data_IF_711806323681
#
_entry.id   IF_711806323681
#
_cell.length_a   1.000
_cell.length_b   1.000
_cell.length_c   1.000
_cell.angle_alpha   90.00
_cell.angle_beta   90.00
_cell.angle_gamma   90.00
#
_symmetry.space_group_name_H-M   'P 1'
#
loop_
_entity.id
_entity.type
_entity.pdbx_description
1 polymer ?
#
# COMPACT_ATOMS: atom_id res chain seq x y z
N UNK A 1 -60.47 -5.91 7.58
CA UNK A 1 -59.17 -5.56 8.59
C UNK A 1 -57.86 -5.90 7.74
N UNK A 2 -57.33 -4.83 7.36
CA UNK A 2 -56.48 -4.26 6.25
C UNK A 2 -55.42 -4.47 7.19
N UNK A 3 -54.62 -5.49 6.85
CA UNK A 3 -53.04 -6.07 7.23
C UNK A 3 -52.00 -5.00 6.71
N UNK A 4 -51.88 -4.00 6.86
CA UNK A 4 -50.80 -3.33 6.21
C UNK A 4 -49.29 -3.86 6.34
N UNK A 5 -48.69 -4.55 5.14
CA UNK A 5 -47.03 -5.33 5.22
C UNK A 5 -46.42 -4.11 5.03
N UNK A 6 -45.86 -3.77 6.33
CA UNK A 6 -44.31 -2.99 5.96
C UNK A 6 -43.58 -3.62 5.44
N UNK A 7 -43.02 -3.38 3.91
CA UNK A 7 -42.08 -3.21 2.90
C UNK A 7 -40.40 -2.71 4.27
N UNK A 8 -39.66 -3.94 4.46
CA UNK A 8 -38.63 -3.67 5.02
C UNK A 8 -37.73 -3.37 4.06
N UNK A 9 -37.37 -2.17 3.69
CA UNK A 9 -36.27 -1.40 3.00
C UNK A 9 -34.92 -1.61 3.38
N UNK A 10 -34.60 -3.07 2.61
CA UNK A 10 -33.24 -3.02 3.21
C UNK A 10 -31.95 -2.20 2.86
N UNK A 11 -31.53 -1.22 3.70
CA UNK A 11 -30.35 -0.08 3.01
C UNK A 11 -29.31 -0.76 2.92
N UNK A 12 -28.62 -1.82 1.71
CA UNK A 12 -27.51 -2.17 1.15
C UNK A 12 -26.38 -0.90 1.43
N UNK A 13 -25.98 -1.07 2.52
CA UNK A 13 -24.46 -0.57 2.74
C UNK A 13 -23.71 -1.90 3.43
N UNK A 14 -22.56 -1.98 2.64
CA UNK A 14 -21.59 -2.86 3.53
C UNK A 14 -21.46 -2.48 4.44
N UNK A 15 -21.21 -2.82 5.19
CA UNK A 15 -20.41 -2.30 6.72
C UNK A 15 -18.90 -2.56 6.83
N UNK A 16 -18.70 -1.65 7.02
CA UNK A 16 -16.96 -1.67 7.07
C UNK A 16 -16.46 -2.07 7.98
N UNK A 17 -15.26 -3.47 7.88
CA UNK A 17 -14.69 -4.01 9.19
C UNK A 17 -14.51 -3.18 10.26
N UNK A 18 -14.10 -2.13 10.41
CA UNK A 18 -14.18 -0.87 11.80
C UNK A 18 -15.42 -0.83 11.74
N UNK A 19 -16.79 -0.69 11.23
CA UNK A 19 -17.54 0.29 11.84
C UNK A 19 -18.70 -1.58 12.83
N UNK A 20 -17.69 -2.65 12.22
CA UNK A 20 -18.03 -3.86 12.78
C UNK A 20 -17.55 -4.20 14.39
N UNK A 21 -16.24 -3.74 14.21
CA UNK A 21 -15.00 -3.69 15.08
C UNK A 21 -15.53 -2.26 16.34
N UNK A 22 -15.58 -1.37 15.76
CA UNK A 22 -15.81 -0.14 16.75
C UNK A 22 -17.47 0.11 16.39
N UNK A 23 -18.04 0.44 17.59
CA UNK A 23 -19.50 0.79 17.59
C UNK A 23 -19.51 2.50 17.30
N UNK A 24 -18.94 3.31 17.23
CA UNK A 24 -18.94 4.57 16.75
C UNK A 24 -18.87 4.82 15.59
N UNK A 25 -19.71 5.02 14.59
CA UNK A 25 -19.08 5.85 13.51
C UNK A 25 -18.02 7.05 13.25
N UNK A 26 -18.63 7.94 14.02
CA UNK A 26 -18.15 9.12 14.25
C UNK A 26 -16.79 9.01 14.82
N UNK A 27 -16.07 8.46 15.90
CA UNK A 27 -15.18 7.60 16.10
C UNK A 27 -13.79 7.30 15.11
N UNK A 28 -14.68 6.22 14.35
CA UNK A 28 -14.26 6.00 12.61
C UNK A 28 -13.81 6.93 12.09
N UNK A 29 -14.68 7.93 11.90
CA UNK A 29 -14.00 8.80 11.03
C UNK A 29 -13.57 10.05 11.59
N UNK A 30 -13.48 10.00 12.62
CA UNK A 30 -11.99 11.20 13.21
C UNK A 30 -11.18 10.15 13.44
N UNK A 31 -11.03 9.15 13.68
CA UNK A 31 -9.68 8.66 13.51
C UNK A 31 -8.98 8.43 12.56
N UNK A 32 -9.61 8.05 11.23
CA UNK A 32 -9.48 7.67 10.02
C UNK A 32 -8.55 9.51 9.54
N UNK A 33 -9.15 10.56 10.07
CA UNK A 33 -8.97 12.03 9.79
C UNK A 33 -7.38 12.59 10.65
N UNK A 34 -7.29 11.83 11.82
CA UNK A 34 -6.57 12.35 12.35
C UNK A 34 -5.33 11.30 11.95
N UNK A 35 -5.08 10.25 11.93
CA UNK A 35 -4.14 9.62 11.22
C UNK A 35 -3.80 9.44 9.75
N UNK A 36 -4.67 10.48 9.09
CA UNK A 36 -4.19 10.70 8.13
C UNK A 36 -3.59 11.82 7.75
N UNK A 37 -4.33 12.47 9.10
CA UNK A 37 -3.84 13.85 8.49
C UNK A 37 -2.87 14.39 10.45
N UNK A 38 -1.68 13.69 10.81
CA UNK A 38 -1.00 13.90 12.30
C UNK A 38 -0.70 14.88 12.16
N UNK A 39 -0.39 15.76 11.44
CA UNK A 39 0.41 17.40 11.73
C UNK A 39 -1.00 18.20 11.67
N UNK A 40 -2.10 17.95 11.35
CA UNK A 40 -3.16 19.25 11.29
C UNK A 40 -3.66 19.33 12.90
N UNK A 41 -4.29 20.63 13.02
CA UNK A 41 -5.14 20.81 14.03
C UNK A 41 -6.19 21.28 13.71
N UNK A 42 -7.43 20.90 14.46
CA UNK A 42 -8.47 20.56 13.88
C UNK A 42 -9.06 21.14 15.08
N UNK A 43 -10.53 21.97 14.49
CA UNK A 43 -11.40 22.48 15.95
C UNK A 43 -12.69 22.21 15.57
N UNK A 44 -13.89 21.21 16.60
CA UNK A 44 -15.11 20.64 16.59
C UNK A 44 -15.64 20.86 15.42
N UNK A 45 -15.76 22.19 15.01
CA UNK A 45 -16.78 22.97 13.91
C UNK A 45 -16.36 22.28 12.58
N UNK A 46 -15.21 22.37 12.22
CA UNK A 46 -14.65 22.04 10.74
C UNK A 46 -14.86 20.61 10.71
N UNK A 47 -14.43 19.81 11.72
CA UNK A 47 -14.61 18.47 11.91
C UNK A 47 -15.84 18.10 11.58
N UNK A 48 -16.78 18.47 12.14
CA UNK A 48 -18.37 18.09 12.21
C UNK A 48 -18.89 18.62 10.90
N UNK A 49 -18.02 19.32 9.91
CA UNK A 49 -18.42 19.69 8.58
C UNK A 49 -17.47 18.44 7.57
N UNK A 50 -16.25 18.33 8.04
CA UNK A 50 -15.75 17.73 7.10
C UNK A 50 -16.18 16.06 7.12
N UNK A 51 -16.23 15.25 8.38
CA UNK A 51 -16.63 14.28 8.37
C UNK A 51 -18.31 13.98 8.16
N UNK A 52 -18.82 15.25 7.75
CA UNK A 52 -20.40 15.47 7.41
C UNK A 52 -21.66 14.50 9.23
N UNK A 53 -21.18 14.96 9.86
CA UNK A 53 -21.57 14.50 11.32
C UNK A 53 -22.20 15.59 12.11
N UNK A 54 -23.17 15.57 13.06
CA UNK A 54 -23.63 16.09 13.83
C UNK A 54 -22.37 16.70 15.16
N UNK A 55 -22.10 18.07 15.40
CA UNK A 55 -21.22 18.90 15.97
C UNK A 55 -21.49 18.41 17.56
N UNK A 56 -22.32 17.86 18.23
CA UNK A 56 -23.05 17.40 19.62
C UNK A 56 -21.76 15.73 19.62
N UNK A 57 -22.41 15.02 18.66
CA UNK A 57 -21.44 13.84 18.86
C UNK A 57 -19.95 13.54 18.42
N UNK A 58 -20.01 14.42 17.25
CA UNK A 58 -17.89 15.32 17.05
C UNK A 58 -17.83 15.72 18.59
N UNK A 59 -18.21 16.49 19.51
CA UNK A 59 -17.65 17.11 20.61
C UNK A 59 -17.60 15.98 21.61
N UNK A 60 -18.88 15.18 21.44
CA UNK A 60 -18.16 14.08 22.54
C UNK A 60 -17.56 12.79 22.34
N UNK A 61 -17.33 12.84 21.05
CA UNK A 61 -16.27 12.03 20.82
C UNK A 61 -14.94 12.55 21.15
N UNK A 62 -14.69 13.98 20.62
CA UNK A 62 -13.14 14.93 21.03
C UNK A 62 -12.65 14.20 22.47
N UNK A 63 -14.27 14.60 23.07
CA UNK A 63 -13.47 15.12 24.63
C UNK A 63 -13.73 13.66 24.93
N UNK A 64 -14.17 12.42 24.29
CA UNK A 64 -13.32 10.75 25.14
C UNK A 64 -12.10 10.43 24.27
N UNK A 65 -11.58 11.18 23.10
CA UNK A 65 -10.61 10.50 22.72
C UNK A 65 -9.40 11.28 23.64
N UNK A 66 -9.61 12.26 23.80
CA UNK A 66 -8.64 13.49 24.81
C UNK A 66 -8.68 12.57 26.17
N UNK A 67 -9.84 12.25 26.70
CA UNK A 67 -9.70 11.85 27.69
C UNK A 67 -9.23 10.46 28.34
N UNK A 68 -9.05 9.60 27.08
CA UNK A 68 -7.82 8.43 27.23
C UNK A 68 -6.49 8.80 26.75
N UNK A 69 -6.13 10.46 26.13
CA UNK A 69 -4.91 10.68 25.78
C UNK A 69 -4.37 10.17 24.58
N UNK A 70 -5.36 10.33 23.64
CA UNK A 70 -4.98 9.82 22.50
C UNK A 70 -4.94 10.94 21.24
N UNK A 71 -5.74 12.03 22.27
CA UNK A 71 -5.64 13.21 21.25
C UNK A 71 -5.23 14.54 22.31
N UNK A 72 -4.71 15.26 22.07
CA UNK A 72 -4.18 15.99 22.82
C UNK A 72 -5.05 17.55 22.33
N UNK A 73 -4.95 18.88 23.44
CA UNK A 73 -5.87 20.03 22.88
C UNK A 73 -4.90 21.83 23.28
N UNK A 74 -5.35 22.07 22.75
CA UNK A 74 -5.05 23.31 22.54
C UNK A 74 -5.84 24.53 22.69
N UNK A 75 -5.91 25.66 23.44
CA UNK A 75 -6.46 26.39 23.68
C UNK A 75 -5.93 27.94 22.85
N UNK A 76 -6.60 28.37 21.94
CA UNK A 76 -5.93 29.36 20.88
C UNK A 76 -7.08 30.23 19.95
N UNK A 77 -6.80 31.67 20.95
CA UNK A 77 -8.14 32.93 20.27
C UNK A 77 -9.58 32.15 20.70
N UNK A 78 -10.04 31.61 21.64
CA UNK A 78 -11.27 31.27 22.57
C UNK A 78 -11.71 30.08 21.64
N UNK A 79 -11.01 29.50 20.65
CA UNK A 79 -11.17 28.22 20.13
C UNK A 79 -10.28 27.31 20.52
N UNK A 80 -10.54 25.67 20.68
CA UNK A 80 -10.31 24.34 21.12
C UNK A 80 -9.61 23.70 20.03
N UNK A 81 -8.43 23.46 19.73
CA UNK A 81 -7.65 22.80 18.57
C UNK A 81 -7.38 21.79 19.51
N UNK A 82 -7.84 20.48 18.14
CA UNK A 82 -7.10 19.11 18.86
C UNK A 82 -6.71 18.55 17.77
N UNK A 83 -5.21 17.78 18.08
CA UNK A 83 -4.15 16.60 17.36
C UNK A 83 -4.54 15.78 18.10
N UNK A 84 -3.70 14.37 17.13
CA UNK A 84 -3.31 13.40 17.39
C UNK A 84 -2.13 13.11 18.47
N UNK A 85 -2.06 12.40 19.28
CA UNK A 85 -0.93 12.03 20.17
C UNK A 85 0.11 11.06 20.01
N UNK A 86 1.16 11.19 19.42
CA UNK A 86 2.01 10.42 18.73
C UNK A 86 3.16 9.76 19.71
N UNK A 87 2.44 10.09 20.85
CA UNK A 87 2.88 9.67 22.07
C UNK A 87 2.04 8.33 23.10
N UNK A 88 0.78 8.58 21.96
CA UNK A 88 0.22 7.35 23.02
C UNK A 88 0.14 5.87 22.94
N UNK A 89 0.42 5.05 23.70
CA UNK A 89 0.75 4.05 24.26
C UNK A 89 0.64 2.58 22.77
N UNK A 90 -0.45 3.22 21.88
CA UNK A 90 -0.69 1.97 20.36
C UNK A 90 -0.59 3.00 19.41
N UNK A 91 -0.07 4.32 19.53
CA UNK A 91 -0.39 5.05 18.01
C UNK A 91 0.15 4.18 17.21
N UNK A 92 1.11 3.93 16.54
CA UNK A 92 1.53 2.59 15.60
C UNK A 92 0.81 1.68 15.14
N UNK A 93 0.29 1.31 16.39
CA UNK A 93 -0.79 -0.02 15.57
C UNK A 93 -2.05 0.87 15.68
N UNK A 94 -2.65 1.27 15.96
CA UNK A 94 -3.92 2.49 15.99
C UNK A 94 -3.91 2.85 14.20
N UNK A 95 -2.59 3.82 14.22
CA UNK A 95 -2.58 4.27 12.79
C UNK A 95 -2.33 2.93 11.67
N UNK A 96 -1.30 2.12 12.00
CA UNK A 96 -1.42 0.94 10.77
C UNK A 96 -2.66 0.40 10.64
N UNK A 97 -3.64 -0.11 11.39
CA UNK A 97 -5.18 -0.75 11.25
C UNK A 97 -5.85 0.51 10.91
N UNK A 98 -6.09 1.75 11.33
CA UNK A 98 -6.78 2.77 10.85
C UNK A 98 -6.02 2.66 8.62
N UNK A 99 -5.20 2.94 8.42
CA UNK A 99 -4.62 3.15 7.43
C UNK A 99 -4.93 1.80 6.35
N UNK A 100 -4.82 1.17 6.97
CA UNK A 100 -5.44 -0.53 6.38
C UNK A 100 -6.50 -0.45 6.11
N UNK A 101 -7.88 -0.13 7.20
CA UNK A 101 -8.99 -0.45 6.92
C UNK A 101 -9.83 0.72 6.65
N UNK A 102 -9.62 2.03 6.80
CA UNK A 102 -10.20 3.43 6.43
C UNK A 102 -9.68 4.14 5.54
N UNK A 103 -10.29 5.15 4.54
CA UNK A 103 -9.80 5.96 3.66
C UNK A 103 -8.61 5.53 2.76
N UNK A 104 -7.74 5.40 2.61
CA UNK A 104 -6.46 5.28 2.06
C UNK A 104 -6.19 3.85 0.80
N UNK A 105 -6.18 2.78 2.16
CA UNK A 105 -6.12 1.47 1.31
C UNK A 105 -7.54 1.15 1.02
N UNK A 106 -8.57 1.12 1.64
CA UNK A 106 -9.82 1.43 0.86
C UNK A 106 -10.33 2.06 -0.27
N UNK A 107 -10.06 3.10 -0.60
CA UNK A 107 -10.31 4.28 -1.98
C UNK A 107 -9.10 3.43 -2.81
N UNK A 108 -7.92 2.96 -2.48
CA UNK A 108 -6.86 2.46 -3.17
C UNK A 108 -7.20 1.20 -3.96
N UNK A 109 -8.07 0.48 -3.28
CA UNK A 109 -8.69 -0.76 -3.21
C UNK A 109 -10.24 -0.75 -4.48
N UNK A 110 -10.90 0.03 -3.86
CA UNK A 110 -11.99 0.40 -4.50
C UNK A 110 -11.46 0.80 -6.22
N UNK A 111 -10.37 1.23 -6.44
CA UNK A 111 -9.51 2.17 -7.64
C UNK A 111 -9.06 0.72 -8.22
N UNK A 112 -8.50 -0.01 -7.29
CA UNK A 112 -7.80 -1.25 -8.63
C UNK A 112 -8.50 -2.02 -8.96
N UNK A 113 -9.63 -2.51 -7.83
CA UNK A 113 -11.17 -3.19 -8.72
C UNK A 113 -11.43 -2.88 -9.77
N UNK A 114 -11.12 -1.63 -10.31
CA UNK A 114 -11.82 -1.21 -11.48
C UNK A 114 -10.36 -1.28 -12.58
N UNK A 115 -9.54 -1.62 -12.48
CA UNK A 115 -8.45 -1.31 -13.03
C UNK A 115 -8.03 -2.91 -13.99
N UNK A 116 -8.40 -3.80 -13.61
CA UNK A 116 -7.75 -5.08 -14.43
C UNK A 116 -7.46 -6.46 -13.07
N UNK A 117 -7.47 -7.54 -13.83
CA UNK A 117 -6.76 -8.03 -12.97
C UNK A 117 -5.24 -7.94 -11.98
N UNK A 118 -5.55 -7.33 -10.78
CA UNK A 118 -4.48 -7.03 -10.53
C UNK A 118 -4.17 -8.53 -9.23
N UNK A 119 -3.63 -8.82 -9.54
CA UNK A 119 -2.89 -10.12 -8.22
C UNK A 119 -2.24 -9.58 -6.99
N UNK A 120 -1.70 -8.88 -6.93
CA UNK A 120 -1.31 -8.10 -5.92
C UNK A 120 -0.87 -6.55 -5.90
N UNK A 121 -1.27 -5.79 -4.50
CA UNK A 121 -1.38 -4.57 -4.49
C UNK A 121 -0.85 -4.43 -3.50
N UNK A 122 0.19 -3.55 -2.63
CA UNK A 122 0.67 -3.13 -1.23
C UNK A 122 1.62 -1.99 -1.65
N UNK A 123 0.93 -0.64 -0.26
CA UNK A 123 1.61 0.09 -0.14
C UNK A 123 3.24 -0.11 0.74
N UNK A 124 4.49 -0.13 0.20
CA UNK A 124 5.47 0.08 0.96
C UNK A 124 6.71 1.02 1.86
N UNK A 125 7.71 1.21 2.07
CA UNK A 125 8.15 2.23 2.20
C UNK A 125 7.96 3.19 3.57
N UNK A 126 7.96 4.35 3.96
CA UNK A 126 7.74 4.40 5.19
C UNK A 126 6.58 4.63 5.82
N UNK A 127 5.01 5.19 4.94
CA UNK A 127 3.84 4.60 5.05
C UNK A 127 3.63 3.24 5.77
N UNK A 128 4.40 2.19 5.59
CA UNK A 128 4.30 0.92 5.52
C UNK A 128 5.16 0.50 7.01
N UNK A 129 6.84 1.40 7.20
CA UNK A 129 7.17 1.41 8.11
C UNK A 129 6.55 1.82 9.81
N UNK A 130 5.85 2.89 9.59
CA UNK A 130 5.14 3.69 10.33
C UNK A 130 5.97 4.78 11.03
N UNK A 131 7.01 5.03 10.29
CA UNK A 131 8.05 6.08 10.51
C UNK A 131 7.93 7.88 9.79
N UNK A 132 6.44 7.83 9.59
CA UNK A 132 6.28 9.50 8.66
C UNK A 132 6.18 10.63 9.18
N UNK A 133 6.65 11.93 8.48
CA UNK A 133 5.72 12.71 8.71
C UNK A 133 4.72 12.84 7.88
N UNK A 134 3.97 13.78 8.05
CA UNK A 134 2.29 13.63 7.72
C UNK A 134 2.68 14.34 6.07
N UNK A 135 3.90 14.64 5.37
CA UNK A 135 3.85 14.62 4.30
C UNK A 135 4.19 14.22 3.37
N UNK A 136 4.91 12.55 3.80
CA UNK A 136 5.53 11.70 2.79
C UNK A 136 4.50 11.49 1.95
N UNK A 137 5.15 10.44 0.73
CA UNK A 137 4.59 10.47 -0.62
C UNK A 137 4.37 8.64 -0.17
N UNK A 138 2.66 8.39 -1.13
CA UNK A 138 2.42 6.84 -0.69
C UNK A 138 3.73 6.29 -1.48
N UNK A 139 4.14 5.33 -1.31
CA UNK A 139 4.63 4.32 -2.51
C UNK A 139 3.74 3.07 -2.96
N UNK A 140 3.20 3.18 -3.82
CA UNK A 140 2.36 1.83 -4.15
C UNK A 140 2.98 1.01 -5.26
N UNK A 141 2.93 -0.29 -4.56
CA UNK A 141 3.17 -1.27 -5.93
C UNK A 141 1.78 -1.95 -6.21
N UNK A 142 1.84 -2.08 -7.64
CA UNK A 142 1.27 -2.74 -8.19
C UNK A 142 1.90 -4.17 -8.93
N UNK A 143 1.48 -5.72 -9.47
CA UNK A 143 1.40 -6.50 -9.39
C UNK A 143 0.18 -6.73 -10.16
N UNK A 144 0.32 -7.23 -11.68
CA UNK A 144 -1.08 -7.88 -12.29
C UNK A 144 -0.56 -7.15 -14.16
N UNK A 145 -1.87 -7.29 -14.34
CA UNK A 145 -2.00 -6.73 -15.79
C UNK A 145 -2.93 -5.79 -15.72
N UNK A 146 -2.41 -4.38 -15.51
CA UNK A 146 -3.32 -3.20 -15.50
C UNK A 146 -2.61 -2.06 -16.88
N UNK A 147 -4.17 -1.46 -16.77
CA UNK A 147 -4.32 -0.94 -17.85
C UNK A 147 -3.41 0.93 -16.85
N UNK A 148 -2.15 1.14 -17.41
CA UNK A 148 -1.22 2.04 -17.14
C UNK A 148 -2.20 3.73 -17.05
N UNK A 149 -2.86 3.64 -18.51
CA UNK A 149 -3.71 5.05 -18.37
C UNK A 149 -5.06 5.31 -17.19
N UNK A 150 -5.51 3.94 -17.36
CA UNK A 150 -6.54 4.15 -15.96
C UNK A 150 -6.07 4.06 -14.88
N UNK A 151 -4.38 3.38 -14.75
CA UNK A 151 -4.16 3.69 -13.06
C UNK A 151 -4.06 5.11 -12.53
N UNK A 152 -3.13 5.83 -14.10
CA UNK A 152 -3.05 6.82 -13.63
C UNK A 152 -3.83 8.23 -13.12
N UNK A 153 -4.83 8.08 -14.07
CA UNK A 153 -6.20 8.49 -13.82
C UNK A 153 -7.10 8.69 -12.32
N UNK A 154 -7.10 7.08 -12.16
CA UNK A 154 -7.74 6.87 -10.69
C UNK A 154 -6.46 7.34 -9.39
N UNK A 155 -5.17 7.03 -9.81
CA UNK A 155 -4.06 7.92 -8.70
C UNK A 155 -4.63 9.15 -8.79
N UNK A 156 -4.29 10.14 -9.77
CA UNK A 156 -4.51 11.35 -9.74
C UNK A 156 -5.84 11.85 -8.91
N UNK A 157 -6.91 11.32 -9.27
CA UNK A 157 -8.58 11.44 -8.57
C UNK A 157 -8.10 11.25 -6.94
N UNK A 158 -7.48 10.12 -6.30
CA UNK A 158 -6.89 9.86 -4.93
C UNK A 158 -5.37 10.94 -4.47
N UNK A 159 -4.83 11.23 -5.08
CA UNK A 159 -4.27 12.62 -4.53
C UNK A 159 -4.68 13.13 -4.40
N UNK A 160 -6.18 13.86 -4.69
CA UNK A 160 -6.71 15.12 -4.74
C UNK A 160 -7.40 14.94 -3.48
N UNK A 161 -8.08 14.04 -3.21
CA UNK A 161 -8.78 13.40 -1.97
C UNK A 161 -8.53 13.06 -0.96
N UNK A 162 -6.70 12.41 -0.82
CA UNK A 162 -6.06 12.76 -0.46
C UNK A 162 -5.22 14.05 0.56
N UNK A 163 -4.69 14.68 -0.60
CA UNK A 163 -4.09 16.10 -0.45
C UNK A 163 -2.72 15.46 -0.16
N UNK A 164 -2.07 13.99 -1.18
CA UNK A 164 -0.90 13.39 -0.72
C UNK A 164 -0.42 13.24 -2.50
N UNK A 165 0.63 13.23 -2.49
CA UNK A 165 1.64 12.42 -4.06
C UNK A 165 1.51 10.71 -3.48
N UNK A 166 1.37 10.07 -4.58
CA UNK A 166 1.19 8.65 -4.88
C UNK A 166 2.48 8.48 -5.75
N UNK A 167 3.55 7.65 -5.00
CA UNK A 167 4.31 7.05 -5.97
C UNK A 167 4.06 5.76 -5.99
N UNK A 168 4.04 5.29 -7.57
CA UNK A 168 3.42 4.05 -7.78
C UNK A 168 4.01 3.60 -9.16
N UNK A 169 4.82 2.37 -8.66
CA UNK A 169 5.50 0.90 -9.75
C UNK A 169 3.89 0.10 -9.98
N UNK A 170 4.17 -0.21 -11.32
CA UNK A 170 2.83 -1.39 -12.28
C UNK A 170 3.91 -2.25 -12.64
N UNK A 171 4.28 -3.28 -12.73
CA UNK A 171 4.41 -4.39 -12.93
C UNK A 171 3.89 -5.90 -13.72
N UNK A 172 4.16 -6.33 -14.26
CA UNK A 172 3.31 -8.35 -14.37
C UNK A 172 4.39 -8.88 -13.32
N UNK A 173 3.59 -10.03 -13.22
CA UNK A 173 4.02 -10.80 -12.79
C UNK A 173 5.09 -11.56 -13.43
N UNK A 174 5.76 -11.88 -14.63
CA UNK A 174 6.18 -12.54 -15.28
C UNK A 174 7.97 -11.23 -15.22
N UNK A 175 7.71 -9.79 -14.96
CA UNK A 175 8.47 -8.77 -14.76
C UNK A 175 9.07 -8.95 -13.46
N UNK A 176 8.27 -8.74 -12.44
CA UNK A 176 8.55 -9.43 -11.26
C UNK A 176 9.34 -10.60 -10.75
N UNK A 177 9.13 -11.40 -11.30
CA UNK A 177 10.01 -12.72 -11.37
C UNK A 177 11.31 -12.58 -11.83
N UNK A 178 11.55 -11.68 -13.69
CA UNK A 178 12.96 -11.53 -14.04
C UNK A 178 13.64 -10.74 -13.27
N UNK A 179 12.73 -9.43 -12.50
CA UNK A 179 13.80 -8.67 -11.66
C UNK A 179 14.15 -9.13 -10.59
N UNK A 180 13.48 -10.20 -9.98
CA UNK A 180 13.84 -11.42 -9.01
C UNK A 180 14.97 -11.79 -9.40
N UNK A 181 14.99 -12.81 -10.01
CA UNK A 181 15.98 -13.53 -10.88
C UNK A 181 17.53 -12.88 -11.21
N UNK A 182 17.19 -11.12 -11.40
CA UNK A 182 18.25 -10.53 -11.82
C UNK A 182 18.88 -10.04 -9.92
N UNK A 183 18.20 -9.94 -9.26
CA UNK A 183 18.56 -9.75 -8.06
C UNK A 183 19.08 -8.11 -8.04
N UNK A 184 17.45 -7.56 -8.11
CA UNK A 184 17.44 -5.88 -8.74
C UNK A 184 17.53 -5.68 -7.32
N UNK A 185 18.06 -4.62 -6.42
CA UNK A 185 18.09 -4.93 -4.89
C UNK A 185 16.64 -3.91 -3.90
N UNK A 186 16.47 -2.85 -5.63
CA UNK A 186 15.01 -2.36 -5.17
C UNK A 186 13.67 -3.27 -4.73
N UNK A 187 13.77 -3.81 -5.71
CA UNK A 187 12.34 -5.16 -5.66
C UNK A 187 12.81 -6.24 -4.24
N UNK A 188 14.01 -6.56 -4.33
CA UNK A 188 13.76 -7.28 -2.80
C UNK A 188 13.93 -6.52 -1.30
N UNK A 189 14.38 -5.68 -1.18
CA UNK A 189 14.03 -4.45 -0.18
C UNK A 189 12.59 -4.20 -0.23
N UNK A 190 11.54 -4.08 -1.10
CA UNK A 190 10.30 -3.97 -1.17
C UNK A 190 9.63 -4.90 -0.85
N UNK A 191 10.10 -6.24 -1.21
CA UNK A 191 9.50 -7.14 -0.59
C UNK A 191 9.65 -7.85 0.46
N UNK A 192 10.91 -7.56 0.93
CA UNK A 192 11.57 -7.66 2.22
C UNK A 192 11.11 -6.81 3.44
N UNK A 193 10.81 -5.68 2.98
CA UNK A 193 9.94 -4.63 3.72
C UNK A 193 8.74 -4.82 4.40
N UNK A 194 8.45 -3.96 5.42
CA UNK A 194 7.32 -3.71 6.01
C UNK A 194 5.85 -3.11 4.94
N UNK A 195 4.83 -4.63 4.62
CA UNK A 195 4.09 -3.77 3.79
C UNK A 195 2.69 -3.79 4.16
N UNK A 196 1.84 -2.84 3.92
CA UNK A 196 0.52 -2.55 3.79
C UNK A 196 -0.47 -3.69 2.58
N UNK A 197 -0.90 -4.91 2.67
CA UNK A 197 -1.34 -5.46 1.76
C UNK A 197 -2.68 -4.43 1.50
N UNK A 198 -2.89 -4.00 -0.20
CA UNK A 198 -4.39 -3.46 -0.37
C UNK A 198 -5.08 -4.57 -1.14
N UNK A 199 -4.73 -5.70 -2.21
CA UNK A 199 -5.14 -6.86 -2.83
C UNK A 199 -4.10 -8.13 -2.67
N UNK A 200 -4.36 -8.74 -2.63
CA UNK A 200 -3.47 -10.42 -2.93
C UNK A 200 -3.14 -10.76 -1.45
N UNK A 201 -2.21 -11.38 -1.20
CA UNK A 201 -1.68 -12.34 0.00
C UNK A 201 0.00 -11.63 0.03
N UNK A 202 0.15 -11.51 1.40
CA UNK A 202 1.86 -10.87 1.58
C UNK A 202 2.37 -12.38 1.64
N UNK A 203 1.45 -13.83 2.08
CA UNK A 203 2.43 -15.34 1.88
C UNK A 203 2.25 -15.46 -0.04
N UNK A 204 1.77 -15.38 -0.41
CA UNK A 204 1.49 -15.85 -1.63
C UNK A 204 2.51 -14.74 -2.69
N UNK A 205 3.08 -13.33 -2.36
CA UNK A 205 3.94 -13.20 -2.86
C UNK A 205 5.29 -13.08 -2.89
N UNK A 206 5.49 -13.70 -1.33
CA UNK A 206 6.47 -13.89 -0.97
C UNK A 206 7.17 -14.93 -1.48
N UNK A 207 6.16 -16.84 -1.83
CA UNK A 207 6.54 -17.72 -1.98
C UNK A 207 6.99 -17.43 -3.28
N UNK A 208 6.34 -16.91 -4.06
CA UNK A 208 6.50 -15.92 -5.44
C UNK A 208 7.74 -15.88 -5.70
N UNK A 209 8.35 -15.10 -5.03
CA UNK A 209 9.52 -14.37 -4.49
C UNK A 209 10.49 -15.52 -4.36
N UNK A 210 10.48 -16.43 -3.53
CA UNK A 210 11.48 -17.48 -3.31
C UNK A 210 11.72 -18.29 -4.11
N UNK A 211 10.78 -18.94 -4.98
CA UNK A 211 10.80 -19.85 -5.84
C UNK A 211 11.57 -19.09 -7.51
N UNK A 212 11.35 -17.81 -7.32
CA UNK A 212 11.69 -16.85 -8.86
C UNK A 212 13.48 -16.96 -8.14
N UNK A 213 14.36 -16.62 -7.29
CA UNK A 213 14.97 -16.92 -6.32
C UNK A 213 16.05 -18.34 -6.73
N UNK A 214 15.00 -18.95 -6.32
CA UNK A 214 15.27 -20.70 -6.56
C UNK A 214 16.16 -21.28 -7.75
N UNK A 215 14.94 -20.65 -8.81
CA UNK A 215 15.36 -20.80 -10.10
C UNK A 215 16.17 -20.01 -10.38
N UNK A 216 16.66 -19.02 -10.48
CA UNK A 216 17.85 -18.29 -11.08
C UNK A 216 19.22 -19.13 -10.58
N UNK A 217 19.44 -19.70 -9.65
CA UNK A 217 20.61 -20.61 -9.14
C UNK A 217 20.87 -21.74 -9.79
N UNK A 218 19.69 -22.30 -10.59
CA UNK A 218 19.81 -23.28 -11.57
C UNK A 218 19.78 -22.91 -13.53
N UNK A 219 20.95 -22.01 -13.74
CA UNK A 219 21.29 -22.08 -15.08
C UNK A 219 21.71 -23.05 -15.93
N UNK A 220 21.34 -23.88 -16.98
CA UNK A 220 22.11 -25.06 -17.57
C UNK A 220 23.16 -24.62 -17.23
N UNK A 221 24.23 -25.30 -16.70
CA UNK A 221 25.41 -26.18 -16.56
C UNK A 221 26.07 -26.11 -17.78
N UNK A 222 26.90 -25.88 -18.39
CA UNK A 222 27.45 -25.50 -19.57
C UNK A 222 28.10 -27.56 -20.11
N UNK A 223 27.02 -28.31 -20.76
CA UNK A 223 27.42 -29.69 -21.18
C UNK A 223 29.29 -30.07 -21.31
N UNK A 224 29.67 -30.44 -20.43
CA UNK A 224 30.95 -31.34 -20.67
C UNK A 224 31.01 -32.59 -22.06
N UNK A 225 31.43 -32.56 -22.69
CA UNK A 225 31.41 -33.31 -23.82
C UNK A 225 31.44 -33.19 -25.04
N UNK A 226 32.64 -33.09 -26.44
CA UNK A 226 33.29 -34.14 -26.13
C UNK A 226 35.27 -33.40 -26.67
N UNK A 227 36.00 -34.18 -26.47
CA UNK A 227 37.48 -34.52 -26.62
C UNK A 227 36.63 -35.31 -27.82
N UNK A 228 37.89 -34.60 -29.40
CA UNK A 228 38.65 -35.93 -29.84
C UNK A 228 39.92 -34.87 -30.46
N UNK A 229 40.90 -35.72 -29.46
CA UNK A 229 42.34 -35.49 -30.38
C UNK A 229 42.91 -36.44 -31.64
N UNK A 230 43.17 -35.42 -32.11
CA UNK A 230 43.74 -35.72 -33.60
C UNK A 230 44.93 -34.88 -33.97
N UNK A 231 46.66 -35.69 -33.42
CA UNK A 231 47.65 -35.39 -33.59
C UNK A 231 48.45 -35.68 -34.96
N UNK A 232 49.58 -34.89 -34.90
CA UNK A 232 50.93 -34.77 -35.58
C UNK A 232 50.53 -35.14 -37.12
N UNK A 233 51.67 -34.00 -38.15
CA UNK A 233 52.66 -34.19 -37.88
C UNK A 233 53.49 -33.31 -39.00
N UNK A 234 54.55 -32.15 -39.17
CA UNK A 234 55.15 -31.63 -39.89
C UNK A 234 56.33 -32.45 -40.63
N UNK A 235 56.92 -32.16 -41.18
CA UNK A 235 57.75 -30.97 -41.86
C UNK A 235 57.97 -30.21 -42.75
N UNK A 236 58.63 -29.15 -42.88
CA UNK A 236 58.55 -28.42 -44.00
C UNK A 236 59.88 -28.33 -45.30
N UNK A 237 59.91 -27.35 -45.78
CA UNK A 237 61.09 -27.33 -46.54
C UNK A 237 60.92 -25.97 -47.54
N UNK A 238 61.91 -24.98 -47.44
CA UNK A 238 62.63 -24.25 -48.57
C UNK A 238 61.58 -23.85 -50.19
N UNK A 239 61.81 -22.09 -50.56
CA UNK A 239 62.91 -21.54 -50.58
C UNK A 239 62.89 -20.71 -51.95
N UNK A 240 63.51 -19.52 -51.83
CA UNK A 240 63.10 -18.78 -53.81
C UNK A 240 62.02 -18.59 -53.91
N UNK A 241 62.32 -17.16 -55.27
CA UNK A 241 62.94 -16.28 -54.98
C UNK A 241 62.65 -15.74 -57.08
N UNK A 242 62.74 -14.51 -56.91
CA UNK A 242 63.40 -13.72 -58.09
C UNK A 242 61.79 -13.75 -59.05
N UNK A 243 60.61 -12.65 -59.32
CA UNK A 243 61.45 -11.83 -60.55
C UNK A 243 60.29 -10.59 -60.25
#
# INVERSE_FOLDING_TARGET
MIVSSKKVIAKSGRTSMLEALFTSKVRIKLLTLFFTHPEEHFYARELAQRIGEHYSAVWQELGNLERIGLLTSEQAANVKYYRVNPHFPIYAELRRIILKTTGLGDALRRALDRLGPVEAAFIYGSVASGEEDSLSDIDLMVVGDVDLMALSSVIAQLEKELGREINYMAITRGELETRLAAGEPFIQNVLAGPKVMLIGREDALRRAAEAAQTQGLHGPSPGSGAVTTGSCTGPGHSGEGVA
#
